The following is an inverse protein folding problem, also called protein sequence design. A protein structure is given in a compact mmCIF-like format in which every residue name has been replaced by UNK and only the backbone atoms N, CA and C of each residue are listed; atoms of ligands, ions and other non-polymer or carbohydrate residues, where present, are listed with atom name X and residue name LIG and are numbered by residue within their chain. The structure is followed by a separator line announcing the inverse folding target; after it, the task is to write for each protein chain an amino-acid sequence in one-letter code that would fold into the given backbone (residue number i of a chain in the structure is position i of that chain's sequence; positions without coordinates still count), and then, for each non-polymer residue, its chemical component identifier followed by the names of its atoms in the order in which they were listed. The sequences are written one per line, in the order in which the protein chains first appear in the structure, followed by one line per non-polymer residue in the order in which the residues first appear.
data_IF_864992694096
#
_entry.id   IF_864992694096
#
_cell.length_a   1.000
_cell.length_b   1.000
_cell.length_c   1.000
_cell.angle_alpha   90.00
_cell.angle_beta   90.00
_cell.angle_gamma   90.00
#
_symmetry.space_group_name_H-M   'P 1'
#
loop_
_entity.id
_entity.type
_entity.pdbx_description
1 polymer ?
#
# COMPACT_ATOMS: atom_id res chain seq x y z
N UNK A 1 -21.68 -1.70 -8.19
CA UNK A 1 -20.23 -1.82 -7.66
C UNK A 1 -19.29 -0.80 -7.98
N UNK A 2 -19.65 0.34 -8.41
CA UNK A 2 -18.71 1.44 -9.42
C UNK A 2 -17.67 1.59 -8.54
N UNK A 3 -18.10 2.24 -7.18
CA UNK A 3 -17.38 3.41 -6.85
C UNK A 3 -15.81 2.79 -6.28
N UNK A 4 -15.53 1.01 -6.16
CA UNK A 4 -14.33 0.74 -5.69
C UNK A 4 -13.06 0.88 -6.73
N UNK A 5 -13.78 0.27 -8.20
CA UNK A 5 -12.71 0.21 -9.21
C UNK A 5 -12.38 1.37 -9.52
N UNK A 6 -13.16 3.04 -9.43
CA UNK A 6 -13.11 4.48 -9.52
C UNK A 6 -11.76 4.57 -8.73
N UNK A 7 -11.74 4.31 -7.15
CA UNK A 7 -10.71 4.45 -6.70
C UNK A 7 -9.87 3.45 -7.28
N UNK A 8 -9.66 2.90 -7.56
CA UNK A 8 -8.21 1.72 -7.87
C UNK A 8 -7.79 2.86 -9.45
N UNK A 9 -8.54 3.10 -10.38
CA UNK A 9 -7.81 4.06 -11.48
C UNK A 9 -7.60 5.11 -10.79
N UNK A 10 -7.91 6.45 -9.87
CA UNK A 10 -7.95 7.65 -9.56
C UNK A 10 -6.54 7.30 -8.72
N UNK A 11 -6.52 6.11 -7.72
CA UNK A 11 -4.87 6.14 -7.24
C UNK A 11 -3.84 5.88 -7.93
N UNK A 12 -3.86 4.73 -9.34
CA UNK A 12 -3.03 4.53 -10.29
C UNK A 12 -2.65 6.08 -11.11
N UNK A 13 -3.57 6.80 -11.36
CA UNK A 13 -3.56 8.08 -11.81
C UNK A 13 -2.81 9.18 -11.35
N UNK A 14 -3.16 9.37 -10.10
CA UNK A 14 -2.41 10.21 -8.95
C UNK A 14 -0.72 9.18 -8.67
N UNK A 15 -0.52 8.61 -9.52
CA UNK A 15 0.76 7.53 -9.18
C UNK A 15 1.44 7.69 -7.27
N UNK A 16 0.45 7.22 -6.81
CA UNK A 16 0.33 6.77 -5.26
C UNK A 16 1.69 5.61 -5.41
N UNK A 17 2.59 5.93 -4.77
CA UNK A 17 3.57 5.17 -4.51
C UNK A 17 3.28 3.93 -3.94
N UNK A 18 2.06 4.16 -2.99
CA UNK A 18 1.99 3.04 -2.15
C UNK A 18 0.24 3.09 -2.11
N UNK A 19 -0.37 1.46 -1.82
CA UNK A 19 -1.49 1.35 -2.39
C UNK A 19 -2.47 0.41 -1.01
N UNK A 20 -2.84 0.90 0.33
CA UNK A 20 -3.41 0.11 1.44
C UNK A 20 -4.21 -0.48 0.72
N UNK A 21 -4.40 -2.00 1.38
CA UNK A 21 -5.76 -2.31 1.32
C UNK A 21 -6.47 -3.13 2.59
N UNK A 22 -7.19 -2.62 3.06
CA UNK A 22 -7.99 -3.21 4.79
C UNK A 22 -9.15 -3.03 4.65
N UNK A 23 -9.06 -4.68 4.77
CA UNK A 23 -10.76 -5.64 4.79
C UNK A 23 -10.93 -5.69 6.44
N UNK A 24 -12.17 -6.30 6.36
CA UNK A 24 -12.27 -6.92 7.91
C UNK A 24 -11.57 -7.76 8.39
N UNK A 25 -11.24 -8.41 7.75
CA UNK A 25 -9.97 -9.83 8.38
C UNK A 25 -8.75 -8.86 8.59
N UNK A 26 -8.42 -8.41 8.06
CA UNK A 26 -7.12 -7.68 7.90
C UNK A 26 -6.83 -6.63 9.21
N UNK A 27 -8.07 -6.32 9.82
CA UNK A 27 -8.19 -5.83 10.47
C UNK A 27 -8.86 -6.20 11.97
N UNK A 28 -8.97 -7.72 11.73
CA UNK A 28 -8.97 -8.92 12.62
C UNK A 28 -7.18 -9.00 12.99
N UNK A 29 -6.94 -9.35 12.26
CA UNK A 29 -5.61 -9.17 12.31
C UNK A 29 -4.33 -8.85 12.21
N UNK A 30 -4.69 -7.43 12.61
CA UNK A 30 -3.86 -6.54 13.08
C UNK A 30 -2.82 -5.90 11.44
N UNK A 31 -2.56 -6.59 10.47
CA UNK A 31 -2.45 -6.93 9.62
C UNK A 31 -2.40 -5.85 8.30
N UNK A 32 -2.00 -5.24 7.46
CA UNK A 32 -2.38 -4.66 5.77
C UNK A 32 -1.88 -5.14 4.94
N UNK A 33 -2.71 -5.06 3.46
CA UNK A 33 -1.91 -6.03 2.65
C UNK A 33 -1.54 -4.29 1.82
N UNK A 34 -0.46 -4.31 1.12
CA UNK A 34 0.47 -3.19 0.99
C UNK A 34 0.60 -3.59 -0.83
N UNK A 35 0.14 -2.94 -1.50
CA UNK A 35 0.29 -2.90 -3.25
C UNK A 35 1.26 -1.16 -3.31
N UNK A 36 2.79 -2.06 -4.14
CA UNK A 36 3.31 -1.31 -4.82
C UNK A 36 3.10 -0.37 -5.99
N UNK A 37 3.55 1.12 -6.35
CA UNK A 37 3.08 0.99 -7.86
C UNK A 37 4.29 0.84 -8.95
N UNK A 38 3.56 0.44 -9.68
CA UNK A 38 4.18 -0.27 -10.93
C UNK A 38 4.54 -1.87 -10.26
N UNK A 39 4.05 -1.97 -9.27
CA UNK A 39 4.33 -4.11 -8.84
C UNK A 39 2.69 -4.66 -9.29
N UNK A 40 2.56 -5.80 -9.52
CA UNK A 40 1.42 -6.80 -9.45
C UNK A 40 1.12 -7.33 -8.17
N UNK A 41 2.06 -7.66 -7.36
CA UNK A 41 2.47 -8.44 -6.30
C UNK A 41 1.90 -8.00 -5.22
N UNK A 42 1.44 -8.12 -4.37
CA UNK A 42 0.85 -7.51 -2.88
C UNK A 42 1.56 -8.47 -1.66
N UNK A 43 1.52 -7.89 -0.70
CA UNK A 43 2.16 -7.86 0.34
C UNK A 43 1.68 -7.82 1.72
N UNK A 44 1.12 -9.18 2.38
CA UNK A 44 0.48 -8.85 3.44
C UNK A 44 1.43 -8.81 4.77
N UNK A 45 1.58 -7.81 5.61
CA UNK A 45 2.48 -7.37 6.37
C UNK A 45 1.36 -6.77 7.82
N UNK A 46 2.31 -6.77 9.11
CA UNK A 46 1.65 -6.30 10.36
C UNK A 46 1.84 -5.05 9.97
N UNK A 47 0.68 -4.44 10.67
CA UNK A 47 0.65 -2.89 10.72
C UNK A 47 1.92 -2.17 11.22
N UNK A 48 2.17 -2.78 12.40
CA UNK A 48 3.26 -2.01 12.75
C UNK A 48 4.70 -2.42 12.10
N UNK A 49 4.80 -3.67 11.56
CA UNK A 49 6.11 -3.71 10.38
C UNK A 49 5.90 -2.67 9.20
N UNK A 50 4.74 -1.99 8.75
CA UNK A 50 4.22 -1.71 7.46
C UNK A 50 5.11 0.00 8.23
N UNK A 51 4.57 0.35 9.23
CA UNK A 51 5.07 1.60 9.88
C UNK A 51 6.48 1.78 9.65
N UNK A 52 7.06 1.08 10.16
CA UNK A 52 8.30 1.01 10.57
C UNK A 52 9.05 0.74 8.97
N UNK A 53 8.62 0.06 8.15
CA UNK A 53 9.39 -0.34 6.85
C UNK A 53 9.23 1.19 5.98
N UNK A 54 7.48 1.47 6.23
CA UNK A 54 7.44 3.20 5.54
C UNK A 54 8.32 4.32 6.28
N UNK A 55 8.48 4.52 7.56
CA UNK A 55 9.98 5.44 8.40
C UNK A 55 11.04 4.97 8.18
N UNK A 56 11.30 3.64 7.58
CA UNK A 56 12.89 3.90 7.41
C UNK A 56 12.79 3.60 6.26
N UNK A 57 11.73 3.66 4.76
CA UNK A 57 11.86 4.07 3.11
C UNK A 57 11.65 5.77 3.41
N UNK A 58 11.10 6.51 4.05
CA UNK A 58 11.05 7.94 3.91
C UNK A 58 12.51 8.29 4.56
N UNK A 59 12.69 7.78 6.10
CA UNK A 59 13.60 8.44 5.99
C UNK A 59 15.60 7.97 5.34
N UNK A 60 15.35 6.79 4.30
CA UNK A 60 16.28 6.16 3.09
C UNK A 60 16.06 7.02 2.26
N UNK A 61 15.34 8.29 2.22
CA UNK A 61 14.82 8.96 0.93
C UNK A 61 14.82 7.95 -0.54
N UNK A 62 14.48 6.49 -0.13
CA UNK A 62 14.72 6.11 -1.21
C UNK A 62 14.04 6.16 -2.24
N UNK A 63 13.62 7.22 -2.98
CA UNK A 63 12.77 7.56 -4.41
C UNK A 63 13.51 6.26 -5.04
N UNK A 64 12.33 5.04 -5.29
CA UNK A 64 12.52 4.18 -6.23
C UNK A 64 12.45 4.83 -7.65
N UNK A 65 13.80 5.46 -7.70
CA UNK A 65 14.20 5.78 -8.81
C UNK A 65 13.85 4.76 -10.13
N UNK A 66 13.25 4.85 -10.95
CA UNK A 66 13.34 4.14 -12.40
C UNK A 66 14.24 4.22 -13.01
#
# INVERSE_FOLDING_TARGET
NEKMQFKIRASQTSKIPYQLIVGDKEMEDETVNVRRYGQKETQTVSVDNFVQAILADIANKSRVEK
#
